data_IF_324958127271
#
_entry.id   IF_324958127271
#
_cell.length_a   1.000
_cell.length_b   1.000
_cell.length_c   1.000
_cell.angle_alpha   90.00
_cell.angle_beta   90.00
_cell.angle_gamma   90.00
#
_symmetry.space_group_name_H-M   'P 1'
#
loop_
_entity.id
_entity.type
_entity.pdbx_description
1 polymer ?
#
# COMPACT_ATOMS: atom_id res chain seq x y z
N UNK A 1 13.74 23.71 -5.89
CA UNK A 1 13.15 22.75 -6.19
C UNK A 1 13.33 21.27 -5.77
N UNK A 2 12.21 20.87 -5.71
CA UNK A 2 12.46 19.41 -5.56
C UNK A 2 12.73 18.77 -6.90
N UNK A 3 13.58 17.43 -7.10
CA UNK A 3 13.84 16.95 -7.97
C UNK A 3 13.88 15.86 -7.85
N UNK A 4 13.18 15.00 -7.04
CA UNK A 4 12.52 13.55 -6.75
C UNK A 4 11.37 13.50 -6.77
N UNK A 5 11.47 12.78 -7.81
CA UNK A 5 10.11 11.83 -8.41
C UNK A 5 10.33 10.46 -7.98
N UNK A 6 11.53 9.59 -7.60
CA UNK A 6 11.83 8.27 -7.67
C UNK A 6 10.68 7.53 -7.13
N UNK A 7 10.26 7.96 -5.31
CA UNK A 7 9.45 7.76 -4.71
C UNK A 7 8.70 8.12 -3.90
N UNK A 8 7.29 8.26 -3.20
CA UNK A 8 6.46 8.49 -2.11
C UNK A 8 7.79 8.65 -1.11
N UNK A 9 8.89 7.37 -0.81
CA UNK A 9 9.60 7.24 0.43
C UNK A 9 10.58 8.28 0.22
N UNK A 10 10.98 9.39 -0.58
CA UNK A 10 11.96 10.22 -0.59
C UNK A 10 11.55 11.33 -0.05
N UNK A 11 10.20 12.29 0.61
CA UNK A 11 9.81 12.62 0.95
C UNK A 11 10.29 12.93 2.31
N UNK A 12 10.08 13.58 3.27
CA UNK A 12 10.08 13.96 4.70
C UNK A 12 9.01 13.62 5.52
N UNK A 13 8.95 13.73 6.65
CA UNK A 13 7.59 13.74 7.73
C UNK A 13 6.99 14.66 7.37
N UNK A 14 5.90 14.56 7.27
CA UNK A 14 4.52 15.99 7.27
C UNK A 14 4.94 16.69 8.75
N UNK A 15 4.57 17.61 8.81
CA UNK A 15 4.60 18.78 9.96
C UNK A 15 3.54 18.06 11.09
N UNK A 16 2.29 17.24 10.93
CA UNK A 16 1.31 16.95 11.77
C UNK A 16 1.75 15.48 12.22
N UNK A 17 2.46 14.70 11.72
CA UNK A 17 3.45 13.57 12.14
C UNK A 17 4.54 13.84 13.21
N UNK A 18 5.52 15.11 12.72
CA UNK A 18 6.68 15.64 13.27
C UNK A 18 5.52 16.23 14.39
N UNK A 19 4.70 16.94 14.68
CA UNK A 19 4.73 17.23 15.60
C UNK A 19 3.84 16.80 17.25
N UNK A 20 3.31 15.34 16.68
CA UNK A 20 2.95 14.39 17.30
C UNK A 20 3.88 13.45 17.75
N UNK A 21 4.83 13.38 17.41
CA UNK A 21 6.07 12.63 17.80
C UNK A 21 6.49 13.73 19.08
N UNK A 22 6.60 14.65 18.60
CA UNK A 22 7.37 15.68 19.73
C UNK A 22 6.62 15.94 20.97
N UNK A 23 5.37 15.76 20.82
CA UNK A 23 3.80 15.83 21.91
C UNK A 23 4.36 14.35 22.86
N UNK A 24 4.27 13.35 21.77
CA UNK A 24 4.42 12.15 22.90
C UNK A 24 5.89 11.70 23.06
N UNK A 25 7.03 12.53 23.08
CA UNK A 25 8.00 12.44 24.00
C UNK A 25 7.95 13.40 25.60
N UNK A 26 6.83 13.51 25.73
CA UNK A 26 6.31 14.03 27.24
C UNK A 26 6.44 13.04 28.02
N UNK A 27 6.58 12.77 29.33
CA UNK A 27 6.93 12.27 30.39
C UNK A 27 6.64 10.78 30.58
N UNK A 28 6.40 9.97 31.37
CA UNK A 28 6.55 8.54 31.04
C UNK A 28 4.98 7.88 30.68
N UNK A 29 5.47 6.80 30.09
CA UNK A 29 3.77 6.24 30.07
C UNK A 29 4.25 4.53 30.11
N UNK A 30 3.10 3.59 30.13
CA UNK A 30 3.45 2.34 30.07
C UNK A 30 4.10 1.55 28.41
N UNK A 31 4.68 0.33 28.61
CA UNK A 31 5.27 -0.11 27.42
C UNK A 31 4.76 -0.77 26.61
N UNK A 32 5.10 -1.08 25.72
CA UNK A 32 4.93 -1.93 24.71
C UNK A 32 3.49 -1.95 24.39
N UNK A 33 2.67 -0.61 23.97
CA UNK A 33 1.62 -0.52 23.41
C UNK A 33 0.28 -0.62 24.79
N UNK A 34 0.70 -0.99 26.06
CA UNK A 34 -0.49 -0.65 27.08
C UNK A 34 -0.68 1.06 27.55
N UNK A 35 -0.11 1.95 26.64
CA UNK A 35 -0.65 3.06 27.00
C UNK A 35 -1.31 4.14 26.12
N UNK A 36 -1.98 4.61 26.51
CA UNK A 36 -2.77 5.88 26.26
C UNK A 36 -2.91 6.33 24.73
N UNK A 37 -1.84 6.45 24.17
CA UNK A 37 -1.53 6.71 22.94
C UNK A 37 -1.96 5.87 21.37
N UNK A 38 -1.06 4.09 22.48
CA UNK A 38 -1.84 2.95 21.18
C UNK A 38 -3.09 2.79 21.86
N UNK A 39 -3.91 3.05 22.29
CA UNK A 39 -5.43 3.08 22.70
C UNK A 39 -6.05 3.99 21.81
N UNK A 40 -5.71 5.19 22.42
CA UNK A 40 -6.27 6.14 21.31
C UNK A 40 -6.17 5.86 19.89
N UNK A 41 -4.94 5.65 19.23
CA UNK A 41 -5.01 5.15 18.05
C UNK A 41 -5.51 4.07 17.71
N UNK A 42 -5.87 2.79 18.49
CA UNK A 42 -6.69 1.64 18.01
C UNK A 42 -8.15 2.30 17.74
N UNK A 43 -8.76 2.97 19.07
CA UNK A 43 -10.28 3.53 18.54
C UNK A 43 -10.31 4.08 17.35
N UNK A 44 -9.20 5.30 17.31
CA UNK A 44 -9.18 5.92 15.82
C UNK A 44 -9.30 5.46 14.75
N UNK A 45 -8.59 3.60 14.18
CA UNK A 45 -8.97 2.61 13.48
C UNK A 45 -10.32 2.49 13.53
N UNK A 46 -11.04 1.93 14.63
CA UNK A 46 -12.43 1.61 14.45
C UNK A 46 -13.19 2.94 13.71
N UNK A 47 -12.92 3.88 13.98
CA UNK A 47 -14.14 5.23 14.10
C UNK A 47 -13.80 5.01 12.04
N UNK A 48 -12.54 5.17 11.66
CA UNK A 48 -12.53 5.54 10.26
C UNK A 48 -13.06 3.83 9.41
N UNK A 49 -12.66 2.86 10.39
CA UNK A 49 -13.26 1.58 9.15
C UNK A 49 -14.77 0.90 9.70
N UNK A 50 -15.61 1.98 10.80
CA UNK A 50 -16.80 1.76 10.65
C UNK A 50 -17.12 0.64 11.28
N UNK A 51 -16.17 -0.28 12.40
CA UNK A 51 -16.03 -1.59 12.65
C UNK A 51 -15.15 -1.75 13.79
N UNK A 52 -15.30 -2.66 14.84
CA UNK A 52 -14.35 -2.93 15.96
C UNK A 52 -13.03 -3.90 14.73
N UNK A 53 -12.13 -3.86 14.89
CA UNK A 53 -11.25 -4.06 14.13
C UNK A 53 -9.81 -4.28 15.70
N UNK A 54 -8.99 -5.61 15.28
CA UNK A 54 -7.24 -5.40 16.05
C UNK A 54 -6.77 -4.82 15.16
N UNK A 55 -5.75 -3.80 15.46
CA UNK A 55 -4.48 -3.30 15.24
C UNK A 55 -3.28 -3.29 15.76
N UNK A 56 -2.41 -3.32 14.88
CA UNK A 56 -0.60 -4.30 15.46
C UNK A 56 -0.16 -2.91 14.53
N UNK A 57 0.90 -2.46 15.34
CA UNK A 57 1.72 -1.43 13.99
C UNK A 57 3.33 -2.42 14.18
N UNK A 58 3.63 -2.04 12.91
CA UNK A 58 5.19 -2.62 12.21
C UNK A 58 5.85 -1.74 11.57
N UNK A 59 7.13 -1.91 11.61
CA UNK A 59 8.43 -1.31 11.23
C UNK A 59 8.20 -0.56 9.80
N UNK A 60 7.24 -1.69 8.74
CA UNK A 60 7.62 -1.34 7.39
C UNK A 60 6.74 -2.25 6.74
N UNK A 61 6.45 -2.00 5.57
CA UNK A 61 5.35 -2.29 4.17
C UNK A 61 6.07 -4.24 4.46
N UNK A 62 6.85 -4.29 4.22
CA UNK A 62 7.62 -6.05 4.17
C UNK A 62 7.15 -6.92 5.38
N UNK A 63 7.22 -5.91 6.55
CA UNK A 63 7.17 -6.59 7.68
C UNK A 63 5.29 -6.86 7.81
N UNK A 64 4.56 -5.62 7.60
CA UNK A 64 3.07 -5.66 7.56
C UNK A 64 3.00 -6.58 6.58
N UNK A 65 2.83 -6.86 5.50
CA UNK A 65 2.52 -8.26 4.66
C UNK A 65 2.86 -9.72 5.25
N UNK A 66 4.22 -9.49 5.43
CA UNK A 66 4.49 -10.73 6.18
C UNK A 66 3.67 -11.31 7.27
N UNK A 67 3.56 -10.59 8.30
CA UNK A 67 2.76 -10.95 9.67
C UNK A 67 1.19 -10.46 9.38
N UNK A 68 0.83 -10.54 8.37
CA UNK A 68 -0.55 -10.30 7.83
C UNK A 68 -0.51 -11.66 7.27
N UNK A 69 0.23 -11.80 6.44
CA UNK A 69 0.31 -13.41 5.70
C UNK A 69 0.21 -14.47 6.69
N UNK A 70 1.30 -14.31 7.66
CA UNK A 70 1.82 -15.55 8.57
C UNK A 70 0.42 -15.73 8.95
N UNK A 71 -0.68 -14.77 9.75
CA UNK A 71 -1.73 -15.81 10.38
C UNK A 71 -2.80 -15.89 9.39
N UNK A 72 -2.68 -15.51 7.85
CA UNK A 72 -3.39 -16.16 7.02
C UNK A 72 -3.70 -17.64 6.39
N UNK A 73 -2.14 -17.78 6.09
CA UNK A 73 -1.93 -18.47 5.73
C UNK A 73 -0.64 -19.94 6.22
N UNK A 74 -0.85 -20.89 6.31
CA UNK A 74 -0.02 -22.38 6.63
C UNK A 74 0.68 -22.99 5.46
N UNK A 75 2.09 -23.45 6.19
CA UNK A 75 3.10 -23.34 5.43
C UNK A 75 2.72 -24.34 4.02
N UNK A 76 1.48 -25.66 4.12
CA UNK A 76 1.20 -26.57 2.63
C UNK A 76 0.08 -25.62 2.24
N UNK A 77 -0.05 -23.89 2.39
CA UNK A 77 -1.34 -23.83 1.55
C UNK A 77 -0.04 -22.83 0.33
N UNK A 78 -0.86 -22.10 -0.38
CA UNK A 78 -0.34 -21.06 -1.59
C UNK A 78 -0.90 -19.38 -1.56
N UNK A 79 -0.18 -18.74 -1.61
CA UNK A 79 -0.53 -16.92 -1.59
C UNK A 79 -1.42 -16.31 -3.45
N UNK A 80 -2.11 -16.50 -3.88
CA UNK A 80 -2.16 -16.06 -4.92
C UNK A 80 -2.13 -14.58 -4.84
N UNK A 81 -1.26 -13.97 -5.95
CA UNK A 81 -1.19 -12.48 -6.12
C UNK A 81 -0.76 -12.15 -7.37
N UNK A 82 -0.68 -10.85 -8.12
CA UNK A 82 -0.75 -10.53 -9.05
C UNK A 82 1.06 -10.60 -8.75
N UNK A 83 1.23 -10.52 -10.24
CA UNK A 83 2.62 -11.32 -10.90
C UNK A 83 3.92 -9.77 -10.51
N UNK A 84 3.13 -8.77 -10.48
CA UNK A 84 3.82 -7.35 -10.10
C UNK A 84 3.36 -7.22 -8.76
N UNK A 85 3.01 -7.76 -7.51
CA UNK A 85 2.60 -7.62 -6.49
C UNK A 85 4.27 -7.78 -5.77
N UNK A 86 4.37 -6.36 -4.76
CA UNK A 86 5.30 -6.40 -3.93
C UNK A 86 5.92 -7.32 -3.28
N UNK A 87 4.94 -8.35 -2.46
CA UNK A 87 5.66 -9.63 -1.86
C UNK A 87 6.07 -10.40 -2.74
N UNK A 88 5.80 -10.69 -4.28
CA UNK A 88 6.44 -11.29 -4.82
C UNK A 88 7.37 -10.77 -5.51
N UNK A 89 7.81 -9.62 -5.71
CA UNK A 89 9.00 -8.72 -7.13
C UNK A 89 10.08 -8.12 -5.76
N UNK A 90 10.01 -7.19 -4.56
CA UNK A 90 10.69 -6.90 -3.69
C UNK A 90 10.56 -6.94 -2.18
N UNK A 91 10.17 -8.35 -1.55
CA UNK A 91 10.20 -8.61 0.01
C UNK A 91 10.72 -9.89 0.05
N UNK A 92 12.21 -9.90 -0.77
CA UNK A 92 13.31 -10.93 -0.56
C UNK A 92 12.53 -12.26 -0.02
N UNK A 93 11.34 -12.82 -0.48
CA UNK A 93 11.10 -13.87 0.70
C UNK A 93 10.43 -13.67 1.64
N UNK A 94 10.28 -12.81 2.21
CA UNK A 94 9.85 -12.65 3.85
C UNK A 94 8.28 -13.22 3.94
N UNK A 95 7.10 -13.14 2.65
CA UNK A 95 6.16 -13.61 3.03
C UNK A 95 6.05 -15.63 3.36
N UNK A 96 7.32 -16.07 2.30
CA UNK A 96 7.46 -17.27 2.45
C UNK A 96 8.38 -17.78 3.89
N UNK A 97 8.87 -16.60 4.27
CA UNK A 97 9.69 -16.59 5.14
C UNK A 97 9.15 -16.84 6.61
N UNK A 98 8.09 -16.25 6.87
CA UNK A 98 7.10 -15.77 7.56
C UNK A 98 5.97 -16.47 7.97
N UNK A 99 5.54 -16.87 6.79
CA UNK A 99 4.55 -18.15 6.98
C UNK A 99 5.12 -19.80 6.82
N UNK A 100 6.44 -19.70 7.09
CA UNK A 100 7.47 -21.23 6.75
C UNK A 100 7.28 -22.05 5.85
N UNK A 101 6.90 -21.37 4.32
CA UNK A 101 7.30 -21.46 3.43
C UNK A 101 6.28 -21.91 2.49
N UNK A 102 4.64 -20.99 2.87
CA UNK A 102 3.58 -21.14 1.61
C UNK A 102 4.08 -20.21 0.36
N UNK A 103 3.86 -21.18 -0.49
CA UNK A 103 4.36 -21.12 -2.02
C UNK A 103 3.32 -19.48 -2.78
N UNK A 104 4.05 -18.58 -2.89
CA UNK A 104 3.43 -17.57 -3.84
C UNK A 104 3.33 -17.85 -5.71
N UNK A 105 1.85 -17.85 -5.40
CA UNK A 105 1.49 -17.95 -6.95
C UNK A 105 1.23 -16.81 -7.92
N UNK A 106 2.13 -15.93 -8.35
CA UNK A 106 2.15 -14.90 -9.30
C UNK A 106 1.00 -15.46 -10.55
N UNK A 107 -0.27 -14.17 -10.65
CA UNK A 107 -0.84 -14.23 -11.75
C UNK A 107 -0.88 -13.50 -12.54
N UNK A 108 -1.44 -13.16 -13.76
CA UNK A 108 -1.14 -12.12 -14.73
C UNK A 108 -2.50 -11.58 -14.66
N UNK A 109 -2.91 -10.23 -14.99
CA UNK A 109 -4.20 -9.29 -15.16
C UNK A 109 -3.81 -7.76 -15.41
N UNK A 110 -4.35 -7.32 -16.61
CA UNK A 110 -3.99 -6.06 -16.86
C UNK A 110 -4.16 -4.53 -15.70
N UNK A 111 -2.99 -3.92 -16.08
CA UNK A 111 -2.73 -2.70 -15.15
C UNK A 111 -2.57 -3.13 -13.55
N UNK A 112 -1.87 -4.53 -13.45
CA UNK A 112 -1.22 -4.84 -11.86
C UNK A 112 -2.69 -5.25 -11.41
N UNK A 113 -3.89 -5.60 -12.10
CA UNK A 113 -5.22 -5.94 -11.58
C UNK A 113 -5.55 -7.90 -11.73
N UNK A 114 -5.66 -8.27 -10.71
CA UNK A 114 -6.29 -9.55 -10.59
C UNK A 114 -7.39 -9.79 -11.09
N UNK A 115 -7.61 -10.74 -12.24
CA UNK A 115 -9.07 -10.92 -12.44
C UNK A 115 -10.02 -12.14 -11.92
N UNK A 116 -11.50 -12.09 -11.78
CA UNK A 116 -12.22 -13.24 -11.06
C UNK A 116 -11.50 -14.73 -11.84
N UNK A 117 -11.78 -14.74 -13.22
CA UNK A 117 -11.80 -15.92 -14.03
C UNK A 117 -10.15 -16.56 -14.00
N UNK A 118 -9.02 -15.55 -13.79
CA UNK A 118 -7.71 -15.81 -13.75
C UNK A 118 -7.79 -16.49 -12.35
N UNK A 119 -8.16 -16.23 -11.18
CA UNK A 119 -8.09 -16.70 -9.94
C UNK A 119 -8.78 -17.86 -9.93
N UNK A 120 -9.95 -17.96 -10.23
CA UNK A 120 -10.68 -19.23 -10.41
C UNK A 120 -10.10 -20.21 -11.22
N UNK A 121 -9.43 -20.09 -12.33
CA UNK A 121 -8.37 -20.90 -13.13
C UNK A 121 -7.22 -21.64 -12.32
N UNK A 122 -6.47 -20.33 -11.65
CA UNK A 122 -5.44 -21.10 -10.72
C UNK A 122 -5.85 -21.74 -9.60
N UNK A 123 -6.83 -21.92 -8.77
CA UNK A 123 -7.66 -22.90 -7.96
C UNK A 123 -8.02 -24.07 -8.10
N UNK A 124 -7.86 -24.17 -9.50
CA UNK A 124 -8.05 -25.39 -10.42
C UNK A 124 -6.86 -26.10 -10.80
N UNK A 125 -5.69 -25.33 -10.49
CA UNK A 125 -3.72 -26.12 -10.60
C UNK A 125 -3.77 -27.27 -9.31
N UNK A 126 -2.69 -28.13 -9.88
CA UNK A 126 -2.56 -29.37 -9.35
C UNK A 126 -3.01 -30.25 -9.07
N UNK A 127 -2.80 -31.31 -8.12
CA UNK A 127 -3.12 -32.44 -8.52
C UNK A 127 -3.63 -33.61 -7.00
N UNK A 128 -4.34 -32.76 -6.01
CA UNK A 128 -4.92 -33.12 -4.71
C UNK A 128 -3.69 -32.45 -3.84
N UNK A 129 -3.00 -33.55 -3.06
CA UNK A 129 -2.79 -33.39 -2.08
C UNK A 129 -1.06 -33.14 -2.36
N UNK A 130 -0.47 -33.29 -4.01
CA UNK A 130 0.39 -32.62 -4.28
C UNK A 130 0.90 -31.53 -4.72
N UNK A 131 -0.02 -30.90 -4.59
CA UNK A 131 0.14 -29.09 -4.68
C UNK A 131 -0.65 -28.30 -4.01
N UNK A 132 0.29 -27.25 -3.51
CA UNK A 132 -0.09 -26.13 -2.23
C UNK A 132 -1.81 -26.07 -2.26
N UNK A 133 -2.39 -26.12 -1.12
CA UNK A 133 -4.00 -25.80 -1.20
C UNK A 133 -4.13 -24.12 -1.33
N UNK A 134 -4.85 -23.62 -1.85
CA UNK A 134 -5.49 -22.27 -1.97
C UNK A 134 -5.38 -21.73 -0.69
N UNK A 135 -4.77 -21.00 -0.01
CA UNK A 135 -5.02 -20.13 1.48
C UNK A 135 -5.23 -19.08 1.36
N UNK A 136 -4.78 -18.09 0.29
CA UNK A 136 -4.70 -16.44 0.36
C UNK A 136 -4.89 -16.17 -0.70
N UNK A 137 -5.68 -14.77 -0.88
CA UNK A 137 -5.86 -14.27 -2.39
C UNK A 137 -5.31 -12.78 -1.70
N UNK A 138 -4.22 -12.36 -2.31
CA UNK A 138 -3.32 -10.72 -1.92
C UNK A 138 -3.62 -10.07 -2.85
N UNK A 139 -4.44 -8.66 -2.61
CA UNK A 139 -4.26 -7.74 -3.36
C UNK A 139 -3.94 -6.44 -3.30
N UNK A 140 -3.40 -5.80 -4.02
CA UNK A 140 -2.55 -4.40 -3.73
C UNK A 140 -3.45 -3.19 -4.12
N UNK A 141 -3.69 -2.60 -2.85
CA UNK A 141 -4.30 -1.31 -3.17
C UNK A 141 -3.60 -0.16 -2.71
N UNK A 142 -3.44 1.19 -3.75
CA UNK A 142 -3.38 0.94 -5.51
C UNK A 142 -1.89 0.25 -5.66
N UNK A 143 -2.64 -0.36 -6.69
CA UNK A 143 -1.80 -1.70 -7.53
C UNK A 143 -0.44 -1.04 -7.50
N UNK A 144 0.60 -1.56 -8.39
CA UNK A 144 2.45 -1.35 -8.35
C UNK A 144 2.14 -0.36 -9.89
N UNK A 145 1.06 -0.47 -10.71
CA UNK A 145 0.85 0.30 -12.04
C UNK A 145 0.20 1.65 -11.50
N UNK A 146 -0.34 2.08 -10.21
CA UNK A 146 -0.84 2.84 -9.84
C UNK A 146 -2.54 3.18 -10.28
N UNK A 147 -2.86 1.97 -10.62
CA UNK A 147 -4.26 1.52 -11.19
C UNK A 147 -5.09 1.01 -9.41
N UNK A 148 -6.56 1.42 -9.58
CA UNK A 148 -7.18 1.04 -8.31
C UNK A 148 -8.28 0.45 -8.48
N UNK A 149 -8.40 -1.23 -7.57
CA UNK A 149 -9.63 -1.66 -7.81
C UNK A 149 -10.95 -0.63 -7.17
N UNK A 150 -12.24 -0.71 -7.84
CA UNK A 150 -13.06 -0.60 -7.33
C UNK A 150 -13.62 -1.52 -6.54
N UNK A 151 -15.00 -1.06 -5.65
CA UNK A 151 -15.35 -2.02 -4.52
C UNK A 151 -16.04 -3.43 -5.26
N UNK A 152 -16.58 -3.22 -6.37
CA UNK A 152 -17.19 -4.10 -6.85
C UNK A 152 -16.24 -5.30 -7.62
N UNK A 153 -15.21 -4.61 -8.19
CA UNK A 153 -14.13 -5.16 -8.77
C UNK A 153 -13.16 -6.23 -7.44
N UNK A 154 -13.59 -5.54 -6.46
CA UNK A 154 -13.04 -6.31 -4.94
C UNK A 154 -13.52 -7.16 -4.68
N UNK A 155 -15.22 -6.93 -4.67
CA UNK A 155 -15.69 -7.90 -4.51
C UNK A 155 -16.42 -8.76 -4.91
N UNK A 156 -15.99 -8.94 -6.17
CA UNK A 156 -15.88 -9.81 -7.15
C UNK A 156 -15.00 -10.84 -6.94
N UNK A 157 -13.46 -10.43 -6.97
CA UNK A 157 -12.22 -11.03 -7.01
C UNK A 157 -12.58 -11.97 -5.11
N UNK A 158 -13.22 -11.35 -4.15
CA UNK A 158 -13.22 -12.01 -2.93
C UNK A 158 -14.36 -13.39 -2.89
N UNK A 159 -15.23 -12.95 -3.79
CA UNK A 159 -15.99 -13.61 -4.01
C UNK A 159 -15.88 -15.35 -4.38
N UNK A 160 -14.40 -15.23 -5.50
CA UNK A 160 -13.72 -16.29 -6.19
C UNK A 160 -12.91 -17.24 -4.66
N UNK A 161 -12.61 -15.86 -3.66
CA UNK A 161 -12.17 -16.55 -2.90
C UNK A 161 -12.23 -17.04 -1.85
N UNK A 162 -13.81 -16.48 -1.32
CA UNK A 162 -14.32 -17.11 -0.85
C UNK A 162 -15.37 -18.62 -0.86
N UNK A 163 -15.44 -18.70 -2.39
CA UNK A 163 -16.23 -20.15 -2.87
C UNK A 163 -14.87 -21.27 -2.38
N UNK A 164 -13.47 -21.14 -2.36
CA UNK A 164 -12.38 -21.86 -2.27
C UNK A 164 -11.75 -21.84 -0.69
N UNK A 165 -12.47 -21.09 0.02
CA UNK A 165 -11.84 -21.27 1.18
C UNK A 165 -10.96 -20.64 1.92
N UNK A 166 -10.36 -19.43 0.61
CA UNK A 166 -9.20 -18.42 0.98
C UNK A 166 -9.42 -17.58 2.00
N UNK A 167 -8.49 -17.22 3.09
CA UNK A 167 -8.38 -15.62 3.26
C UNK A 167 -7.95 -14.59 2.26
N UNK A 168 -8.70 -13.62 2.68
CA UNK A 168 -8.32 -12.63 2.05
C UNK A 168 -7.22 -11.45 2.20
N UNK A 169 -6.44 -11.09 1.87
CA UNK A 169 -5.03 -9.95 2.19
C UNK A 169 -5.27 -8.57 1.24
N UNK A 170 -5.20 -7.21 2.12
CA UNK A 170 -4.64 -6.33 1.21
C UNK A 170 -3.70 -5.51 1.28
N UNK A 171 -2.66 -5.67 0.76
CA UNK A 171 -1.64 -4.82 0.54
C UNK A 171 -1.66 -3.40 0.24
N UNK A 172 -2.02 -2.38 1.35
CA UNK A 172 -2.59 -1.27 1.27
C UNK A 172 -1.24 0.14 1.60
N UNK A 173 -0.02 -0.44 1.14
CA UNK A 173 1.12 0.42 1.51
C UNK A 173 0.80 2.14 0.81
N UNK A 174 -0.07 2.20 -0.46
CA UNK A 174 -1.14 3.12 -0.82
C UNK A 174 -2.09 2.89 -0.54
N UNK A 175 -3.18 2.44 0.05
CA UNK A 175 -4.27 2.32 0.83
C UNK A 175 -5.09 3.58 0.70
N UNK A 176 -3.90 4.95 1.44
CA UNK A 176 -4.56 6.07 1.28
C UNK A 176 -4.82 6.93 0.04
N UNK A 177 -4.10 6.70 -1.01
CA UNK A 177 -4.10 7.16 -2.34
C UNK A 177 -5.15 6.53 -2.93
N UNK A 178 -5.40 5.18 -2.88
CA UNK A 178 -6.54 4.48 -3.39
C UNK A 178 -8.20 4.84 -2.67
N UNK A 179 -7.99 5.28 -1.44
CA UNK A 179 -9.18 5.41 -0.48
C UNK A 179 -9.52 7.46 -0.99
N UNK A 180 -8.25 8.14 -0.94
CA UNK A 180 -8.89 9.66 -1.46
C UNK A 180 -9.68 9.22 -2.98
N UNK A 181 -9.10 8.59 -3.86
CA UNK A 181 -9.75 8.67 -5.24
C UNK A 181 -11.14 7.90 -5.44
N UNK A 182 -11.34 7.28 -4.32
CA UNK A 182 -12.40 6.46 -4.50
C UNK A 182 -13.56 7.10 -4.06
N UNK A 183 -13.49 7.76 -2.44
CA UNK A 183 -13.77 8.80 -2.07
C UNK A 183 -14.83 9.73 -3.24
N UNK A 184 -13.66 10.70 -3.99
CA UNK A 184 -13.90 11.27 -5.11
C UNK A 184 -14.55 10.82 -6.60
N UNK A 185 -14.68 9.35 -6.58
CA UNK A 185 -14.92 8.89 -7.89
C UNK A 185 -16.44 8.12 -7.56
N UNK A 186 -16.14 7.39 -6.41
CA UNK A 186 -17.42 6.33 -6.25
C UNK A 186 -17.62 6.44 -4.85
N UNK A 187 -17.55 8.12 -4.31
CA UNK A 187 -18.11 8.49 -3.12
C UNK A 187 -17.74 6.92 -1.57
N UNK A 188 -16.59 6.50 -1.91
CA UNK A 188 -16.36 4.94 -0.83
C UNK A 188 -16.19 5.28 0.05
N UNK A 189 -16.11 4.84 1.80
CA UNK A 189 -15.53 4.97 2.68
C UNK A 189 -14.75 3.89 2.88
N UNK A 190 -13.58 3.82 3.71
CA UNK A 190 -12.56 2.89 3.76
C UNK A 190 -13.16 1.69 4.30
N UNK A 191 -14.31 1.76 4.77
CA UNK A 191 -14.99 0.42 5.25
C UNK A 191 -15.61 -0.48 4.04
N UNK A 192 -15.92 0.57 3.18
CA UNK A 192 -16.77 0.18 1.47
C UNK A 192 -15.81 -0.71 1.12
N UNK A 193 -14.29 -0.14 1.45
CA UNK A 193 -12.85 -0.68 0.43
C UNK A 193 -12.29 -1.61 0.69
N UNK A 194 -12.52 -2.21 2.25
CA UNK A 194 -12.00 -3.18 3.19
C UNK A 194 -13.16 -4.27 3.44
N UNK A 195 -13.52 -4.60 4.57
CA UNK A 195 -14.15 -5.48 5.23
C UNK A 195 -15.62 -6.14 4.84
N UNK A 196 -16.92 -4.22 4.33
CA UNK A 196 -17.48 -4.33 3.64
C UNK A 196 -17.78 -5.32 2.28
N UNK A 197 -16.84 -5.09 1.63
CA UNK A 197 -16.21 -6.16 0.47
C UNK A 197 -15.53 -7.27 1.15
N UNK A 198 -15.38 -8.01 2.00
CA UNK A 198 -14.87 -9.13 2.55
C UNK A 198 -12.92 -9.10 3.10
N UNK A 199 -12.73 -8.15 2.78
CA UNK A 199 -11.41 -8.12 2.72
C UNK A 199 -10.55 -8.45 4.60
N UNK A 200 -10.36 -9.20 5.11
CA UNK A 200 -9.99 -9.80 6.37
C UNK A 200 -8.65 -9.21 7.14
N UNK A 201 -7.69 -8.92 6.10
CA UNK A 201 -6.85 -8.32 6.91
C UNK A 201 -6.26 -7.02 5.95
N UNK A 202 -5.59 -5.83 6.26
CA UNK A 202 -5.38 -5.02 5.51
C UNK A 202 -4.06 -4.73 6.16
N UNK A 203 -2.85 -4.61 4.66
CA UNK A 203 -1.35 -3.90 5.91
C UNK A 203 -1.54 -2.37 5.27
N UNK A 204 -1.92 -1.39 6.58
CA UNK A 204 -2.05 -0.18 6.03
C UNK A 204 -1.02 0.79 6.07
N UNK A 205 -0.54 1.34 5.14
CA UNK A 205 0.67 2.40 4.86
C UNK A 205 0.57 3.30 5.17
N UNK A 206 1.71 3.87 6.37
CA UNK A 206 1.36 5.12 7.04
C UNK A 206 2.72 5.86 6.36
N UNK A 207 4.14 5.05 5.94
CA UNK A 207 5.31 5.82 5.62
C UNK A 207 5.00 6.75 4.61
N UNK A 208 4.65 5.77 3.34
CA UNK A 208 4.66 6.72 2.22
C UNK A 208 3.88 7.88 2.16
N UNK A 209 2.55 7.65 3.26
CA UNK A 209 1.98 8.92 3.40
C UNK A 209 2.26 10.11 4.35
N UNK A 210 3.77 10.24 4.75
CA UNK A 210 4.05 11.02 5.27
C UNK A 210 4.25 10.80 6.90
N UNK A 211 4.12 9.92 7.03
CA UNK A 211 5.01 9.34 8.54
C UNK A 211 6.53 9.21 8.45
N UNK A 212 6.72 9.60 9.68
CA UNK A 212 8.47 8.85 9.53
C UNK A 212 8.70 7.21 9.48
N UNK A 213 8.07 6.14 10.13
CA UNK A 213 8.08 4.79 10.33
C UNK A 213 6.82 4.09 11.06
N UNK A 214 6.16 3.62 9.98
CA UNK A 214 4.44 3.11 11.17
C UNK A 214 4.04 2.55 10.28
N UNK A 215 3.48 1.21 9.87
CA UNK A 215 2.64 0.32 9.02
C UNK A 215 1.69 0.13 10.05
N UNK A 216 0.52 0.20 9.64
CA UNK A 216 -0.86 -1.16 10.48
C UNK A 216 -1.11 -2.23 9.85
N UNK A 217 -1.59 -2.90 10.74
CA UNK A 217 -1.68 -3.99 9.85
C UNK A 217 -3.21 -4.50 11.31
N UNK A 218 -4.07 -3.68 9.91
CA UNK A 218 -5.78 -3.72 10.48
C UNK A 218 -6.29 -5.14 9.92
N UNK A 219 -6.84 -5.54 11.02
CA UNK A 219 -7.57 -7.48 10.83
C UNK A 219 -8.97 -7.12 11.07
N UNK A 220 -9.80 -7.18 10.58
CA UNK A 220 -11.29 -7.38 10.07
C UNK A 220 -11.82 -8.97 10.60
N UNK A 221 -11.52 -9.88 10.23
CA UNK A 221 -11.75 -11.05 10.23
C UNK A 221 -10.71 -11.39 12.03
N UNK A 222 -11.89 -11.78 13.09
CA UNK A 222 -11.46 -11.87 14.54
C UNK A 222 -10.69 -13.25 14.66
N UNK A 223 -11.05 -14.19 13.24
CA UNK A 223 -10.02 -15.62 13.68
C UNK A 223 -8.66 -15.14 13.19
N UNK A 224 -7.98 -14.37 12.75
CA UNK A 224 -6.61 -13.78 12.58
C UNK A 224 -5.94 -13.57 13.41
N UNK A 225 -6.90 -12.98 14.28
CA UNK A 225 -6.44 -11.58 15.69
C UNK A 225 -5.93 -12.72 16.68
N UNK A 226 -6.34 -14.08 17.06
CA UNK A 226 -6.07 -15.09 18.11
C UNK A 226 -4.73 -14.90 17.96
N UNK A 227 -3.91 -14.71 18.69
CA UNK A 227 -2.23 -14.41 18.81
C UNK A 227 -1.79 -13.77 18.43
N UNK A 228 -1.96 -12.91 17.57
CA UNK A 228 -1.09 -12.40 16.50
C UNK A 228 -0.20 -11.54 17.04
N UNK A 229 -0.41 -10.53 18.31
CA UNK A 229 0.58 -9.98 19.47
C UNK A 229 1.69 -10.74 19.57
N UNK A 230 1.75 -12.23 19.70
CA UNK A 230 2.75 -13.02 19.76
C UNK A 230 3.86 -12.94 18.45
N UNK A 231 2.79 -12.98 17.46
CA UNK A 231 3.50 -12.91 15.96
C UNK A 231 4.41 -11.43 15.64
N UNK A 232 3.87 -10.41 16.29
CA UNK A 232 3.97 -9.37 16.60
C UNK A 232 5.41 -9.44 17.42
N UNK A 233 5.09 -9.47 18.84
CA UNK A 233 6.37 -9.75 19.35
C UNK A 233 7.56 -11.07 18.89
N UNK A 234 7.10 -12.29 18.38
CA UNK A 234 8.29 -12.87 18.07
C UNK A 234 9.17 -12.36 17.16
N UNK A 235 8.83 -12.09 15.75
CA UNK A 235 9.05 -10.98 14.77
C UNK A 235 9.69 -9.32 14.72
N UNK A 236 9.63 -9.15 16.50
CA UNK A 236 10.43 -8.05 16.81
C UNK A 236 9.57 -6.79 16.12
N UNK A 237 8.75 -6.73 16.41
CA UNK A 237 7.71 -5.47 15.90
C UNK A 237 7.33 -5.45 16.86
N UNK A 238 7.02 -5.88 18.24
CA UNK A 238 6.66 -4.78 19.28
C UNK A 238 7.17 -4.06 19.87
N UNK A 239 7.78 -2.75 19.55
CA UNK A 239 8.68 -1.86 19.96
C UNK A 239 8.16 -1.25 21.69
N UNK A 240 8.96 -1.35 22.40
CA UNK A 240 8.86 -0.61 23.75
C UNK A 240 8.24 0.29 24.00
N UNK A 241 8.95 1.56 23.23
CA UNK A 241 7.77 2.75 22.75
C UNK A 241 7.15 3.27 21.87
N UNK A 242 6.66 1.82 21.47
CA UNK A 242 5.15 2.08 20.76
C UNK A 242 4.58 3.68 20.62
N UNK A 243 4.15 3.79 21.24
CA UNK A 243 3.92 5.37 21.81
C UNK A 243 3.99 6.26 20.57
N UNK A 244 5.22 6.07 19.92
CA UNK A 244 5.68 6.81 18.61
C UNK A 244 5.70 6.64 17.47
N UNK A 245 4.84 5.46 17.43
CA UNK A 245 3.96 4.99 16.21
C UNK A 245 2.29 4.98 16.41
N UNK A 246 2.11 4.89 17.36
CA UNK A 246 0.44 5.44 17.67
C UNK A 246 0.52 6.88 17.51
N UNK A 247 1.07 7.85 18.11
CA UNK A 247 1.37 9.24 17.96
C UNK A 247 0.94 9.73 16.36
N UNK A 248 1.75 9.56 15.10
CA UNK A 248 1.78 9.41 14.19
C UNK A 248 0.29 9.46 13.74
N UNK A 249 -0.06 7.87 13.44
CA UNK A 249 -1.12 7.55 13.45
C UNK A 249 -2.25 8.37 14.20
N UNK A 250 -2.80 8.78 15.12
CA UNK A 250 -3.30 9.45 16.03
C UNK A 250 -3.47 11.24 15.01
N UNK A 251 -2.18 11.66 14.61
CA UNK A 251 -2.25 12.78 13.89
C UNK A 251 -2.70 12.49 12.35
N UNK A 252 -2.42 11.71 11.96
CA UNK A 252 -2.78 11.02 10.79
C UNK A 252 -4.48 11.33 10.51
N UNK A 253 -5.26 10.56 11.32
CA UNK A 253 -6.58 9.48 11.30
C UNK A 253 -7.40 10.38 11.64
N UNK A 254 -6.75 11.86 12.69
CA UNK A 254 -7.52 13.01 12.74
C UNK A 254 -8.03 14.20 12.30
N UNK A 255 -8.84 14.40 12.10
CA UNK A 255 -9.69 15.00 10.87
C UNK A 255 -8.65 14.98 9.53
N UNK A 256 -8.64 13.50 9.12
CA UNK A 256 -8.93 13.35 7.75
C UNK A 256 -7.39 13.49 7.06
N UNK A 257 -6.59 13.90 8.21
CA UNK A 257 -5.02 14.40 7.13
C UNK A 257 -4.68 13.35 6.46
N UNK A 258 -4.86 11.90 6.86
CA UNK A 258 -4.20 10.84 5.91
C UNK A 258 -5.02 10.96 4.89
N UNK A 259 -5.85 11.30 4.31
CA UNK A 259 -6.61 11.65 2.91
C UNK A 259 -6.17 12.90 2.06
N UNK A 260 -6.18 14.07 3.28
CA UNK A 260 -5.67 15.09 2.43
C UNK A 260 -4.28 15.28 2.22
N UNK A 261 -3.78 14.62 2.24
CA UNK A 261 -2.11 13.93 1.60
C UNK A 261 -1.96 12.93 0.74
N UNK A 262 -2.98 12.69 0.33
CA UNK A 262 -3.52 11.50 -0.42
C UNK A 262 -4.03 11.79 -1.54
N UNK A 263 -4.57 13.23 -1.68
CA UNK A 263 -5.41 13.60 -2.18
C UNK A 263 -5.07 14.46 -2.97
N UNK A 264 -3.61 14.99 -2.34
CA UNK A 264 -2.95 15.85 -3.00
C UNK A 264 -1.73 15.65 -3.54
N UNK A 265 -1.02 14.40 -3.16
CA UNK A 265 -0.27 13.60 -4.04
C UNK A 265 -1.14 12.82 -5.79
N UNK A 266 -2.47 12.60 -4.93
CA UNK A 266 -3.06 11.90 -6.58
C UNK A 266 -3.27 13.66 -7.32
N UNK A 267 -3.73 14.96 -6.70
CA UNK A 267 -4.07 15.93 -7.82
C UNK A 267 -2.55 16.50 -8.66
N UNK A 268 -1.61 16.28 -7.84
CA UNK A 268 0.06 16.71 -7.92
C UNK A 268 0.25 15.74 -9.55
N UNK A 269 0.35 14.12 -9.27
CA UNK A 269 0.52 12.98 -10.83
C UNK A 269 -0.88 13.37 -11.48
N UNK A 270 -2.14 13.92 -11.40
CA UNK A 270 -2.58 14.11 -12.43
C UNK A 270 -2.21 15.45 -13.42
N UNK A 271 -1.88 16.17 -12.37
CA UNK A 271 -1.48 18.01 -13.11
C UNK A 271 -0.18 17.01 -13.99
N UNK A 272 0.40 16.29 -13.37
CA UNK A 272 2.41 15.92 -13.81
C UNK A 272 1.75 15.16 -15.47
N UNK A 273 0.28 14.15 -14.98
CA UNK A 273 -0.03 13.17 -16.18
C UNK A 273 -0.22 14.20 -17.32
N UNK A 274 -1.11 15.39 -17.29
CA UNK A 274 -1.83 16.16 -17.85
C UNK A 274 -0.61 17.08 -18.84
N UNK A 275 0.66 17.24 -18.25
CA UNK A 275 1.34 18.01 -18.53
C UNK A 275 2.53 17.11 -19.54
N UNK A 276 2.17 15.87 -19.35
CA UNK A 276 3.48 15.19 -19.84
C UNK A 276 2.39 14.64 -21.65
N UNK A 277 1.25 14.43 -20.96
CA UNK A 277 -0.01 14.20 -22.82
C UNK A 277 0.15 15.36 -23.95
N UNK A 278 0.54 16.32 -23.67
CA UNK A 278 0.97 17.25 -24.36
C UNK A 278 2.32 17.69 -24.69
N UNK A 279 3.23 16.85 -24.21
CA UNK A 279 4.57 16.73 -24.98
C UNK A 279 4.90 15.28 -26.30
N UNK A 280 5.29 16.28 -27.13
CA UNK A 280 6.44 15.36 -28.57
C UNK A 280 6.95 14.13 -27.81
N UNK A 281 6.91 13.34 -27.98
CA UNK A 281 7.04 11.83 -27.27
C UNK A 281 7.59 11.10 -25.91
N UNK A 282 6.22 11.99 -25.67
CA UNK A 282 5.77 11.57 -24.26
C UNK A 282 4.51 10.48 -24.35
N UNK A 283 4.16 9.84 -23.71
CA UNK A 283 2.59 8.87 -24.09
C UNK A 283 2.73 8.57 -22.28
N UNK A 284 1.11 8.45 -21.70
CA UNK A 284 0.91 7.50 -20.28
C UNK A 284 1.43 6.12 -20.86
N UNK A 285 1.72 5.00 -20.13
CA UNK A 285 1.99 3.84 -19.88
C UNK A 285 0.65 3.33 -19.39
N UNK A 286 -0.16 3.90 -18.68
CA UNK A 286 -0.84 3.54 -17.38
C UNK A 286 -1.83 4.53 -17.07
N UNK A 287 -2.92 4.40 -16.81
CA UNK A 287 -4.62 5.18 -16.58
C UNK A 287 -3.75 5.79 -14.81
N UNK A 288 -3.81 7.27 -13.98
CA UNK A 288 -3.34 7.94 -13.39
C UNK A 288 -4.30 7.74 -12.34
N UNK A 289 -4.52 7.00 -11.39
CA UNK A 289 -5.71 6.69 -11.11
C UNK A 289 -5.50 6.97 -9.19
N UNK A 290 -3.78 6.52 -9.27
CA UNK A 290 -3.53 7.41 -7.36
C UNK A 290 -2.04 8.52 -8.16
N UNK A 291 -1.09 7.98 -7.04
CA UNK A 291 0.01 8.67 -7.09
C UNK A 291 1.16 9.09 -8.04
N UNK A 292 1.08 7.90 -8.77
CA UNK A 292 2.00 7.24 -9.63
C UNK A 292 1.75 7.56 -11.48
N UNK A 293 2.78 8.05 -11.67
CA UNK A 293 2.39 8.84 -13.22
C UNK A 293 3.92 7.85 -14.06
N UNK A 294 3.05 6.38 -15.06
CA UNK A 294 4.14 6.18 -15.71
C UNK A 294 4.00 6.53 -17.00
N UNK A 295 5.23 6.92 -17.96
CA UNK A 295 5.66 7.75 -19.20
C UNK A 295 6.48 6.56 -19.82
N UNK A 296 6.19 6.52 -20.67
CA UNK A 296 7.32 6.55 -22.00
C UNK A 296 7.79 7.79 -22.43
N UNK A 297 8.96 7.30 -22.66
CA UNK A 297 10.17 8.38 -22.67
C UNK A 297 11.35 7.52 -23.69
N UNK A 298 12.00 7.82 -24.42
CA UNK A 298 12.88 8.02 -25.07
C UNK A 298 14.13 7.57 -24.23
N UNK A 299 15.02 7.10 -24.06
CA UNK A 299 16.30 6.50 -23.60
C UNK A 299 17.26 7.76 -23.63
N UNK A 300 17.42 8.77 -24.66
CA UNK A 300 18.23 9.89 -24.78
C UNK A 300 17.47 10.68 -23.58
N UNK A 301 16.28 10.91 -23.67
CA UNK A 301 15.43 11.95 -22.32
C UNK A 301 15.77 11.75 -21.32
N UNK A 302 15.33 10.68 -21.34
CA UNK A 302 15.58 9.98 -19.87
C UNK A 302 16.74 9.70 -19.20
N UNK A 303 18.02 9.95 -19.73
CA UNK A 303 19.33 10.15 -19.81
C UNK A 303 19.69 11.39 -19.59
N UNK A 304 19.28 12.35 -20.62
CA UNK A 304 19.19 13.66 -20.32
C UNK A 304 18.96 14.15 -18.73
N UNK A 305 17.49 14.20 -18.54
CA UNK A 305 16.71 14.33 -17.27
C UNK A 305 17.59 13.34 -16.03
N UNK A 306 18.15 12.58 -15.99
CA UNK A 306 19.05 11.70 -14.78
C UNK A 306 20.43 12.75 -14.81
N UNK A 307 20.77 13.10 -16.03
CA UNK A 307 22.00 14.08 -16.10
C UNK A 307 22.11 15.16 -15.46
N UNK A 308 20.67 15.86 -15.33
CA UNK A 308 20.35 17.16 -14.96
C UNK A 308 19.91 16.48 -13.52
N UNK A 309 20.45 15.29 -12.78
CA UNK A 309 19.63 15.48 -11.54
C UNK A 309 18.19 15.53 -11.37
N UNK A 310 17.63 14.94 -11.98
CA UNK A 310 15.94 14.35 -12.23
C UNK A 310 16.04 13.23 -11.86
N UNK A 311 15.18 12.82 -10.54
CA UNK A 311 15.15 11.34 -9.67
C UNK A 311 13.94 10.76 -10.05
N UNK A 312 13.56 9.62 -11.05
CA UNK A 312 12.73 8.57 -11.58
C UNK A 312 13.04 7.17 -11.45
N UNK A 313 12.38 6.14 -11.42
CA UNK A 313 12.87 4.96 -12.08
C UNK A 313 12.08 4.36 -13.32
N UNK A 314 13.03 3.34 -14.07
CA UNK A 314 12.87 2.80 -15.23
C UNK A 314 11.70 1.72 -14.33
N UNK A 315 10.39 1.07 -14.99
CA UNK A 315 9.40 0.49 -15.02
C UNK A 315 8.96 -0.42 -15.88
N UNK A 316 9.06 -1.62 -15.42
CA UNK A 316 8.37 -2.86 -16.82
C UNK A 316 8.87 -2.94 -17.77
N UNK A 317 8.60 -2.50 -18.86
CA UNK A 317 9.40 -1.94 -20.20
C UNK A 317 10.44 -1.14 -20.26
N UNK A 318 11.51 -1.56 -21.12
CA UNK A 318 12.39 -0.38 -21.32
C UNK A 318 12.23 0.86 -21.75
N UNK A 319 11.37 1.32 -22.02
CA UNK A 319 10.96 2.66 -22.59
C UNK A 319 10.39 3.68 -21.54
N UNK A 320 9.42 3.04 -20.75
CA UNK A 320 8.37 3.26 -19.29
C UNK A 320 9.15 3.78 -18.07
N UNK A 321 9.13 4.84 -17.67
CA UNK A 321 9.60 4.91 -16.44
C UNK A 321 8.71 6.08 -15.91
N UNK A 322 8.55 5.54 -14.60
CA UNK A 322 7.77 5.87 -13.04
C UNK A 322 8.01 7.00 -12.57
N UNK A 323 7.29 8.18 -12.12
CA UNK A 323 7.17 9.43 -11.64
C UNK A 323 6.02 9.29 -10.67
N UNK A 324 6.56 9.08 -9.33
CA UNK A 324 5.85 9.51 -7.75
C UNK A 324 5.61 10.61 -7.18
N UNK A 325 4.26 11.35 -7.46
CA UNK A 325 4.32 12.25 -6.64
C UNK A 325 3.51 11.36 -4.80
N UNK A 326 4.07 12.91 -4.01
CA UNK A 326 3.71 12.73 -2.57
C UNK A 326 3.06 13.93 -2.01
N UNK A 327 2.72 13.95 -0.27
CA UNK A 327 2.34 14.60 0.48
C UNK A 327 2.98 16.05 0.10
N UNK A 328 4.05 16.33 -0.41
CA UNK A 328 5.39 17.77 -0.57
C UNK A 328 5.49 18.01 -1.70
N UNK A 329 5.05 17.40 -2.70
CA UNK A 329 5.09 17.28 -4.26
C UNK A 329 4.36 18.92 -4.57
N UNK A 330 5.09 19.42 -4.93
CA UNK A 330 4.89 21.40 -5.63
C UNK A 330 4.19 21.19 -7.19
N UNK A 331 3.15 22.27 -7.26
CA UNK A 331 3.31 22.34 -8.74
C UNK A 331 4.14 23.00 -9.56
N UNK A 332 5.23 23.88 -8.68
CA UNK A 332 6.54 24.23 -9.34
C UNK A 332 7.94 23.19 -9.13
N UNK A 333 7.70 21.98 -8.46
CA UNK A 333 8.25 20.67 -8.97
C UNK A 333 7.73 20.16 -10.22
N UNK A 334 6.53 20.25 -10.56
CA UNK A 334 5.95 19.71 -11.90
C UNK A 334 6.28 20.53 -13.39
N UNK A 335 6.04 21.84 -12.70
CA UNK A 335 6.12 23.21 -13.50
C UNK A 335 7.79 22.83 -14.63
N UNK A 336 8.42 22.58 -13.60
CA UNK A 336 10.21 22.49 -13.81
C UNK A 336 10.38 21.40 -14.44
N UNK A 337 9.90 20.86 -13.89
CA UNK A 337 10.53 18.60 -14.93
C UNK A 337 10.01 18.99 -15.99
N UNK A 338 8.81 19.37 -16.18
CA UNK A 338 7.87 19.59 -17.58
C UNK A 338 8.75 20.62 -18.32
N UNK A 339 9.50 21.34 -18.27
CA UNK A 339 10.12 22.56 -18.84
C UNK A 339 11.63 21.62 -19.00
N UNK A 340 12.72 21.15 -18.19
CA UNK A 340 13.51 20.01 -18.83
C UNK A 340 12.88 18.97 -19.62
N UNK A 341 11.60 18.38 -19.49
CA UNK A 341 11.58 17.96 -20.72
C UNK A 341 11.27 18.31 -22.21
N UNK A 342 11.11 19.51 -22.69
CA UNK A 342 10.70 20.40 -23.32
C UNK A 342 12.22 20.82 -24.08
N UNK A 343 13.41 21.28 -23.10
CA UNK A 343 14.80 21.55 -23.60
C UNK A 343 15.38 20.68 -24.43
#
# INVERSE_FOLDING_TARGET
MNHSFASDNTAGVCPEAWAALAAANAGHVPSYGDDDWTARARNLFNEIFETDCAVHFAFNGTMSNALALSAACRSYQSIFCHQHAHIEEDECGAPEFFTGGAKLIPLPGPGAKLQPTTVEAATQRGHGIHFPKPGVLSLTQSTELGTVYTPDETAALIAVARQHGMVTHMDGARFANAAASLAQTHRATPADLTWRVGVDVLSFGGTKNGMLTTEAVVIFNPALAADFDRRVKQSGQLASKQRFAAAQWIAMLTDGVWLRHAAHANAMARLLAAGFTVLPGCALAHPVEANGVFVKLSATLAQNLARDGWQFFPFGAPDTYRFMCNWHTQPADIDALLAAVRA
#
